data_IF_914125276997
#
_entry.id   IF_914125276997
#
_cell.length_a   1.000
_cell.length_b   1.000
_cell.length_c   1.000
_cell.angle_alpha   90.00
_cell.angle_beta   90.00
_cell.angle_gamma   90.00
#
_symmetry.space_group_name_H-M   'P 1'
#
loop_
_entity.id
_entity.type
_entity.pdbx_description
1 polymer ?
#
# COMPACT_ATOMS: atom_id res chain seq x y z
N UNK A 1 13.21 -23.92 -4.56
CA UNK A 1 14.56 -23.99 -4.18
C UNK A 1 14.59 -23.12 -2.92
N UNK A 2 14.97 -23.25 -2.14
CA UNK A 2 14.92 -22.34 -0.95
C UNK A 2 15.47 -21.20 -0.21
N UNK A 3 15.33 -19.91 -0.13
CA UNK A 3 15.99 -19.22 0.09
C UNK A 3 16.97 -18.32 0.76
N UNK A 4 18.01 -18.95 1.46
CA UNK A 4 18.68 -19.08 2.41
C UNK A 4 19.75 -18.29 2.56
N UNK A 5 20.22 -17.43 3.56
CA UNK A 5 21.94 -17.68 3.51
C UNK A 5 22.28 -18.18 4.53
N UNK A 6 23.81 -19.06 4.69
CA UNK A 6 24.48 -19.22 5.63
C UNK A 6 25.68 -18.60 6.65
N UNK A 7 24.72 -18.50 7.35
CA UNK A 7 25.89 -17.25 8.35
C UNK A 7 26.36 -18.34 9.23
N UNK A 8 27.92 -18.21 9.23
CA UNK A 8 28.73 -18.92 10.77
C UNK A 8 28.41 -18.16 11.41
N UNK A 9 27.90 -18.25 12.84
CA UNK A 9 27.98 -18.07 13.81
C UNK A 9 29.11 -18.61 14.82
N UNK A 10 30.08 -17.73 15.84
CA UNK A 10 31.14 -18.36 16.51
C UNK A 10 30.53 -17.87 17.79
N UNK A 11 29.62 -19.33 18.83
CA UNK A 11 29.51 -18.78 20.08
C UNK A 11 29.80 -19.71 20.89
N UNK A 12 30.50 -19.14 21.70
CA UNK A 12 31.28 -19.37 22.78
C UNK A 12 30.37 -20.03 23.69
N UNK A 13 30.46 -21.25 24.34
CA UNK A 13 29.47 -21.60 25.28
C UNK A 13 30.46 -22.06 26.96
N UNK A 14 30.06 -21.09 27.70
CA UNK A 14 30.92 -21.67 29.06
C UNK A 14 29.93 -22.41 29.68
N UNK A 15 29.80 -23.71 29.31
CA UNK A 15 29.21 -24.81 30.52
C UNK A 15 30.03 -25.08 31.97
N UNK A 16 29.97 -24.97 32.81
CA UNK A 16 30.88 -25.30 33.99
C UNK A 16 29.71 -25.57 34.77
N UNK A 17 29.94 -27.62 34.55
CA UNK A 17 29.33 -28.01 35.87
C UNK A 17 30.61 -29.14 36.38
N UNK A 18 31.69 -27.74 37.56
CA UNK A 18 32.22 -28.98 38.88
C UNK A 18 32.25 -28.34 39.56
N UNK A 19 32.96 -28.73 40.48
CA UNK A 19 33.03 -28.26 41.61
C UNK A 19 34.39 -28.26 42.78
N UNK A 20 35.24 -27.92 41.86
CA UNK A 20 37.11 -28.27 42.60
C UNK A 20 37.61 -27.41 42.03
N UNK A 21 38.60 -26.92 42.70
CA UNK A 21 39.07 -25.32 42.48
C UNK A 21 40.94 -25.84 41.60
N UNK A 22 41.36 -26.51 40.60
CA UNK A 22 42.28 -26.21 40.20
C UNK A 22 42.00 -26.76 38.42
N UNK A 23 41.43 -26.42 37.92
CA UNK A 23 41.23 -26.87 36.13
C UNK A 23 41.21 -25.31 34.83
N UNK A 24 42.19 -25.61 34.57
CA UNK A 24 42.50 -24.69 32.85
C UNK A 24 40.69 -25.47 32.16
N UNK A 25 40.08 -24.49 31.90
CA UNK A 25 38.88 -24.14 31.13
C UNK A 25 39.08 -23.95 29.49
N UNK A 26 38.42 -25.88 29.36
CA UNK A 26 38.36 -25.56 27.64
C UNK A 26 37.31 -24.89 27.09
N UNK A 27 37.70 -23.61 26.72
CA UNK A 27 36.99 -22.97 25.85
C UNK A 27 36.48 -23.62 24.54
N UNK A 28 34.96 -24.11 24.41
CA UNK A 28 34.59 -25.16 23.41
C UNK A 28 33.84 -24.34 22.58
N UNK A 29 34.71 -23.94 21.04
CA UNK A 29 34.31 -22.73 20.08
C UNK A 29 33.41 -23.44 19.23
N UNK A 30 32.24 -23.99 19.00
CA UNK A 30 31.06 -24.83 17.57
C UNK A 30 31.02 -23.55 16.90
N UNK A 31 31.02 -23.66 15.33
CA UNK A 31 30.59 -22.93 14.40
C UNK A 31 29.16 -23.70 14.11
N UNK A 32 28.16 -22.46 14.14
CA UNK A 32 26.89 -22.51 13.82
C UNK A 32 26.62 -22.14 12.92
N UNK A 33 26.07 -23.05 11.69
CA UNK A 33 25.47 -22.51 10.23
C UNK A 33 23.86 -21.93 11.13
N UNK A 34 23.71 -20.54 11.05
CA UNK A 34 22.44 -20.02 11.37
C UNK A 34 21.85 -19.88 9.79
N UNK A 35 20.88 -20.22 9.07
CA UNK A 35 19.76 -20.22 8.42
C UNK A 35 19.23 -19.16 8.35
N UNK A 36 19.53 -18.11 7.33
CA UNK A 36 19.03 -17.10 7.81
C UNK A 36 17.96 -16.60 6.56
N UNK A 37 16.96 -15.70 6.20
CA UNK A 37 16.54 -15.40 5.15
C UNK A 37 17.50 -14.08 4.33
N UNK A 38 17.23 -14.25 2.91
CA UNK A 38 18.01 -13.60 1.79
C UNK A 38 16.75 -12.18 2.26
N UNK A 39 17.41 -11.01 1.65
CA UNK A 39 16.48 -9.67 2.02
C UNK A 39 15.46 -9.68 0.73
N UNK A 40 14.29 -9.30 1.48
CA UNK A 40 12.94 -9.26 0.84
C UNK A 40 11.92 -10.70 1.49
N UNK A 41 12.44 -11.83 2.10
CA UNK A 41 11.94 -12.88 2.21
C UNK A 41 11.59 -12.77 4.21
N UNK A 42 10.97 -13.53 4.34
CA UNK A 42 10.43 -13.67 5.61
C UNK A 42 9.82 -15.12 5.98
N UNK A 43 9.88 -15.36 7.78
CA UNK A 43 9.13 -16.59 8.12
C UNK A 43 10.61 -17.82 8.15
N UNK A 44 10.04 -18.73 8.76
CA UNK A 44 10.76 -19.90 9.29
C UNK A 44 11.22 -21.03 7.16
N UNK A 45 10.60 -20.61 6.53
CA UNK A 45 10.46 -21.50 5.54
C UNK A 45 10.95 -20.12 4.23
N UNK A 46 11.65 -18.93 4.42
CA UNK A 46 11.71 -17.84 3.86
C UNK A 46 10.95 -17.83 2.60
N UNK A 47 9.79 -17.26 2.75
CA UNK A 47 8.92 -16.84 1.79
C UNK A 47 8.69 -15.21 1.11
N UNK A 48 8.89 -14.95 0.03
CA UNK A 48 8.56 -13.81 -0.67
C UNK A 48 7.76 -13.13 0.66
N UNK A 49 7.87 -11.33 1.06
CA UNK A 49 7.77 -10.34 1.37
C UNK A 49 6.37 -9.88 0.44
N UNK A 50 5.23 -9.28 0.96
CA UNK A 50 4.11 -9.09 0.13
C UNK A 50 4.48 -7.97 -0.79
N UNK A 51 3.85 -7.82 -1.76
CA UNK A 51 4.58 -6.98 -3.02
C UNK A 51 5.84 -7.27 -3.56
N UNK A 52 6.18 -8.47 -3.42
CA UNK A 52 7.34 -9.03 -4.14
C UNK A 52 8.90 -8.73 -3.74
N UNK A 53 10.11 -9.89 -3.30
CA UNK A 53 11.52 -9.67 -2.79
C UNK A 53 11.87 -8.44 -3.07
N UNK A 54 11.99 -8.15 -4.74
CA UNK A 54 12.31 -6.97 -4.95
C UNK A 54 11.55 -5.57 -4.87
N UNK A 55 10.64 -5.25 -4.28
CA UNK A 55 9.70 -4.04 -3.72
C UNK A 55 9.20 -4.69 -2.51
N UNK A 56 9.31 -4.98 -1.30
CA UNK A 56 8.91 -5.36 -0.77
C UNK A 56 7.86 -4.02 -0.12
N UNK A 57 6.16 -4.51 0.48
CA UNK A 57 5.45 -3.94 0.47
C UNK A 57 5.29 -2.65 -0.45
N UNK A 58 4.81 -2.97 -1.80
CA UNK A 58 5.14 -2.51 -3.04
C UNK A 58 5.85 -0.91 -3.15
N UNK A 59 7.14 -1.34 -2.42
CA UNK A 59 8.22 -0.53 -2.39
C UNK A 59 8.20 1.17 -1.24
N UNK A 60 7.12 1.09 -0.90
CA UNK A 60 6.48 1.96 -0.08
C UNK A 60 6.15 1.77 1.39
N UNK A 61 7.22 0.91 2.22
CA UNK A 61 7.25 0.32 3.21
C UNK A 61 8.30 -0.82 3.78
N UNK A 62 8.58 -1.03 4.98
CA UNK A 62 9.43 -1.69 5.41
C UNK A 62 8.79 -3.04 5.43
N UNK A 63 8.70 -4.50 5.44
CA UNK A 63 8.29 -5.55 5.56
C UNK A 63 9.08 -6.01 6.75
N UNK A 64 8.68 -6.66 7.84
CA UNK A 64 9.16 -7.70 9.14
C UNK A 64 10.12 -8.74 8.45
N UNK A 65 10.85 -8.80 7.72
CA UNK A 65 11.74 -9.86 7.22
C UNK A 65 12.78 -10.93 7.83
N UNK A 66 13.28 -12.02 7.61
CA UNK A 66 14.09 -12.67 8.33
C UNK A 66 13.33 -13.55 8.81
N UNK A 67 14.14 -15.13 9.32
CA UNK A 67 13.63 -16.01 9.75
C UNK A 67 12.17 -15.80 10.85
N UNK A 68 12.37 -15.14 11.87
CA UNK A 68 11.91 -15.00 13.12
C UNK A 68 10.61 -13.74 12.44
N UNK A 69 10.89 -13.10 11.31
CA UNK A 69 10.15 -12.09 10.64
C UNK A 69 8.77 -12.65 10.49
N UNK A 70 7.57 -11.81 10.70
CA UNK A 70 6.43 -12.11 10.67
C UNK A 70 5.43 -11.75 9.48
N UNK A 71 6.49 -11.11 8.14
CA UNK A 71 6.00 -10.51 6.99
C UNK A 71 5.51 -9.05 6.33
N UNK A 72 4.64 -8.74 7.84
CA UNK A 72 4.00 -7.46 7.89
C UNK A 72 4.68 -6.37 7.62
N UNK A 73 4.00 -5.65 6.94
CA UNK A 73 4.41 -4.14 6.25
C UNK A 73 4.12 -3.08 7.11
N UNK A 74 5.39 -2.46 7.25
CA UNK A 74 4.93 -0.88 7.95
C UNK A 74 5.25 -0.44 6.86
N UNK A 75 4.27 1.09 6.63
CA UNK A 75 4.15 1.55 5.69
C UNK A 75 4.76 2.98 6.11
N UNK A 76 5.02 3.73 4.90
CA UNK A 76 5.78 4.82 5.29
C UNK A 76 4.39 5.91 5.38
N UNK A 77 4.70 7.02 5.87
CA UNK A 77 3.14 8.02 6.51
C UNK A 77 2.70 8.09 5.54
N UNK A 78 2.68 8.09 4.08
CA UNK A 78 2.12 8.94 3.07
C UNK A 78 1.02 7.64 2.38
N UNK A 79 1.54 6.44 2.78
CA UNK A 79 0.83 5.39 2.53
C UNK A 79 0.10 4.28 3.52
N UNK A 80 -0.91 3.55 3.06
CA UNK A 80 -1.86 2.25 4.26
C UNK A 80 -2.16 1.00 3.49
N UNK A 81 -2.71 0.74 4.00
CA UNK A 81 -2.93 -0.89 3.14
C UNK A 81 -2.40 -2.24 3.41
N UNK A 82 -2.62 -2.96 3.43
CA UNK A 82 -1.56 -4.59 3.85
C UNK A 82 -0.29 -4.27 3.39
N UNK A 83 -0.19 -4.11 2.21
CA UNK A 83 1.30 -4.14 1.32
C UNK A 83 1.53 -2.50 0.80
N UNK A 84 0.85 -1.51 1.75
CA UNK A 84 1.41 0.04 1.33
C UNK A 84 0.42 0.20 -0.11
N UNK A 85 -0.30 -0.36 -0.27
CA UNK A 85 -0.92 -0.27 -1.95
C UNK A 85 -1.92 1.14 -2.08
N UNK A 86 -2.40 2.06 -0.83
CA UNK A 86 -3.49 2.58 -0.88
C UNK A 86 -2.91 4.16 -0.48
N UNK A 87 -2.93 5.12 -1.16
CA UNK A 87 -2.72 6.49 -0.07
C UNK A 87 -3.26 6.65 0.80
N UNK A 88 -2.92 7.13 2.09
CA UNK A 88 -3.37 7.56 3.76
C UNK A 88 -3.88 8.48 3.43
N UNK A 89 -4.18 9.75 2.69
CA UNK A 89 -5.24 10.77 2.31
C UNK A 89 -6.01 10.07 1.54
N UNK A 90 -7.23 10.54 1.73
CA UNK A 90 -8.58 10.00 0.76
C UNK A 90 -8.68 10.81 -0.31
N UNK A 91 -7.73 12.24 -0.13
CA UNK A 91 -8.01 13.55 -0.97
C UNK A 91 -6.73 13.34 -2.05
N UNK A 92 -5.71 12.56 -1.80
CA UNK A 92 -4.25 12.34 -2.30
C UNK A 92 -4.48 11.18 -3.80
N UNK A 93 -3.63 11.52 -4.92
CA UNK A 93 -3.16 10.28 -5.58
C UNK A 93 -1.93 10.58 -6.57
N UNK A 94 -1.98 9.84 -7.80
CA UNK A 94 -0.81 8.82 -8.46
C UNK A 94 0.16 8.67 -7.65
N UNK A 95 1.20 8.38 -8.35
CA UNK A 95 2.42 7.30 -7.46
C UNK A 95 3.25 7.31 -6.01
N UNK A 96 2.81 8.81 -5.81
CA UNK A 96 3.36 9.12 -4.52
C UNK A 96 2.88 10.22 -3.87
N UNK A 97 1.27 9.80 -3.86
CA UNK A 97 0.27 10.57 -2.84
C UNK A 97 0.38 11.96 -3.03
N UNK A 98 1.19 12.52 -3.83
CA UNK A 98 1.24 13.87 -3.70
C UNK A 98 0.15 15.38 -4.24
N UNK A 99 -0.22 14.58 -5.49
CA UNK A 99 -1.57 15.22 -6.11
C UNK A 99 -2.64 15.27 -5.56
N UNK A 100 -3.80 16.34 -5.64
CA UNK A 100 -4.49 16.87 -5.00
C UNK A 100 -5.83 16.26 -5.77
N UNK A 101 -7.11 15.90 -5.25
CA UNK A 101 -8.19 15.27 -6.24
C UNK A 101 -8.76 16.46 -6.80
N UNK A 102 -9.46 17.01 -7.72
CA UNK A 102 -10.36 17.69 -8.37
C UNK A 102 -11.52 18.05 -8.37
N UNK A 103 -12.40 16.03 -7.57
CA UNK A 103 -13.42 16.24 -8.05
C UNK A 103 -13.89 16.67 -6.66
N UNK A 104 -15.29 17.83 -6.96
CA UNK A 104 -15.61 18.26 -5.63
C UNK A 104 -17.28 17.87 -5.60
N UNK A 105 -17.84 17.29 -6.04
CA UNK A 105 -19.35 16.34 -5.76
C UNK A 105 -19.38 14.76 -6.28
N UNK A 106 -18.10 14.94 -5.55
CA UNK A 106 -18.33 13.03 -5.91
C UNK A 106 -17.39 12.15 -5.14
N UNK A 107 -16.75 11.39 -5.44
CA UNK A 107 -16.00 10.35 -4.74
C UNK A 107 -14.78 10.36 -5.43
N UNK A 108 -14.03 10.59 -5.15
CA UNK A 108 -12.08 10.84 -5.83
C UNK A 108 -11.92 9.59 -6.21
N UNK A 109 -11.37 9.45 -7.52
CA UNK A 109 -10.28 8.19 -7.87
C UNK A 109 -9.21 8.71 -7.26
N UNK A 110 -8.93 8.32 -6.04
CA UNK A 110 -7.86 8.68 -4.84
C UNK A 110 -6.74 7.37 -5.23
N UNK A 111 -5.74 7.43 -4.79
CA UNK A 111 -4.71 5.91 -4.53
C UNK A 111 -3.50 6.39 -5.12
N UNK A 112 -2.45 5.45 -5.34
CA UNK A 112 -1.41 5.47 -6.32
C UNK A 112 -1.64 5.82 -7.88
N UNK A 113 -2.50 4.71 -8.37
CA UNK A 113 -2.84 4.65 -9.73
C UNK A 113 -4.35 5.36 -9.64
N UNK A 114 -4.45 6.14 -9.04
CA UNK A 114 -5.80 6.92 -9.06
C UNK A 114 -6.03 8.02 -10.06
N UNK A 115 -6.56 8.90 -11.08
CA UNK A 115 -6.66 9.99 -12.06
C UNK A 115 -6.85 11.37 -10.82
N UNK A 116 -7.03 11.19 -10.07
CA UNK A 116 -7.58 12.66 -9.18
C UNK A 116 -9.09 13.38 -9.38
N UNK A 117 -9.68 12.75 -10.69
CA UNK A 117 -10.90 13.13 -10.88
C UNK A 117 -11.99 12.36 -10.54
N UNK A 118 -13.22 12.98 -10.62
CA UNK A 118 -14.30 11.73 -9.83
C UNK A 118 -14.72 10.37 -10.51
N UNK A 119 -14.75 9.51 -9.59
CA UNK A 119 -14.83 8.39 -10.51
C UNK A 119 -16.12 8.08 -10.92
N UNK A 120 -16.42 7.05 -11.87
CA UNK A 120 -17.64 7.28 -12.42
C UNK A 120 -19.26 7.11 -12.16
N UNK A 121 -20.01 8.09 -12.25
CA UNK A 121 -21.05 7.92 -11.23
C UNK A 121 -21.11 8.09 -9.90
N UNK A 122 -20.28 8.69 -9.65
CA UNK A 122 -20.12 9.06 -8.41
C UNK A 122 -20.35 10.54 -7.80
N UNK A 123 -21.24 11.05 -8.67
CA UNK A 123 -21.56 12.45 -8.50
C UNK A 123 -22.49 12.36 -7.81
N UNK A 124 -22.82 13.43 -6.83
CA UNK A 124 -24.08 13.83 -6.07
C UNK A 124 -25.55 14.22 -7.01
N UNK A 125 -26.43 13.61 -6.22
CA UNK A 125 -27.29 14.16 -7.68
C UNK A 125 -27.70 15.87 -7.95
N UNK A 126 -27.80 15.71 -9.25
CA UNK A 126 -27.84 17.23 -9.38
C UNK A 126 -26.16 18.28 -9.74
N UNK A 127 -25.13 16.68 -9.87
CA UNK A 127 -23.42 17.38 -10.66
C UNK A 127 -23.78 16.52 -11.68
N UNK A 128 -22.59 16.67 -12.43
CA UNK A 128 -21.99 15.71 -13.57
C UNK A 128 -20.91 17.03 -14.06
N UNK A 129 -20.43 16.36 -15.06
CA UNK A 129 -19.01 16.37 -15.05
C UNK A 129 -18.05 15.26 -14.90
N UNK A 130 -16.87 15.49 -15.15
CA UNK A 130 -15.71 14.09 -14.95
C UNK A 130 -15.27 14.78 -13.52
N UNK A 131 -15.37 15.94 -13.11
CA UNK A 131 -15.54 16.96 -11.92
C UNK A 131 -16.78 16.84 -10.73
N UNK A 132 -17.57 16.25 -11.43
CA UNK A 132 -19.18 17.20 -10.78
C UNK A 132 -18.82 18.67 -10.55
N UNK A 133 -18.21 19.33 -11.14
CA UNK A 133 -18.41 20.69 -10.94
C UNK A 133 -19.51 21.49 -11.41
N UNK A 134 -20.50 20.39 -12.56
CA UNK A 134 -21.50 21.45 -13.33
C UNK A 134 -22.27 20.74 -12.06
N UNK A 135 -23.50 22.17 -12.37
CA UNK A 135 -25.01 21.51 -11.73
C UNK A 135 -25.92 21.54 -13.02
N UNK A 136 -26.33 20.30 -12.68
CA UNK A 136 -27.99 19.93 -13.66
C UNK A 136 -28.70 21.30 -13.27
N UNK A 137 -29.66 21.65 -14.68
CA UNK A 137 -30.44 22.90 -14.56
C UNK A 137 -31.76 21.70 -14.63
N UNK A 138 -33.28 22.22 -14.52
CA UNK A 138 -34.50 22.08 -15.04
C UNK A 138 -34.67 22.06 -16.35
N UNK A 139 -34.45 21.03 -17.59
CA UNK A 139 -35.05 21.22 -18.59
C UNK A 139 -36.01 22.49 -19.26
N UNK A 140 -36.99 22.39 -18.43
CA UNK A 140 -37.71 23.41 -18.99
C UNK A 140 -38.65 23.46 -19.70
N UNK A 141 -39.90 24.17 -20.16
CA UNK A 141 -41.08 23.73 -20.93
C UNK A 141 -40.72 23.53 -22.41
N UNK A 142 -39.41 24.04 -22.87
CA UNK A 142 -38.82 24.48 -23.83
C UNK A 142 -37.66 23.06 -24.67
N UNK A 143 -37.60 22.02 -24.01
CA UNK A 143 -36.80 20.79 -24.60
C UNK A 143 -37.47 19.78 -25.23
N UNK A 144 -37.72 19.49 -26.69
CA UNK A 144 -38.13 18.76 -27.14
C UNK A 144 -37.92 17.49 -27.22
N UNK A 145 -36.75 17.23 -26.49
CA UNK A 145 -35.86 15.63 -25.99
C UNK A 145 -36.42 15.46 -25.00
N UNK A 146 -36.58 16.11 -23.85
CA UNK A 146 -36.69 15.31 -22.61
C UNK A 146 -38.04 15.90 -22.14
N UNK A 147 -38.30 15.53 -20.81
CA UNK A 147 -39.28 15.68 -20.41
C UNK A 147 -39.36 16.32 -18.98
N UNK A 148 -39.88 17.29 -18.68
CA UNK A 148 -39.81 18.85 -18.48
C UNK A 148 -39.35 18.66 -16.94
N UNK A 149 -39.94 17.33 -16.06
CA UNK A 149 -38.96 17.40 -14.89
C UNK A 149 -37.92 16.41 -15.44
N UNK A 150 -37.17 16.15 -16.12
CA UNK A 150 -35.58 16.16 -16.32
C UNK A 150 -34.83 16.46 -16.02
N UNK A 151 -33.59 16.50 -15.63
CA UNK A 151 -32.23 17.31 -15.49
C UNK A 151 -31.41 17.34 -16.55
N UNK A 152 -31.22 18.48 -17.01
CA UNK A 152 -30.59 18.73 -18.29
C UNK A 152 -28.88 19.59 -18.16
N UNK A 153 -28.12 19.35 -18.94
CA UNK A 153 -27.25 19.81 -19.29
C UNK A 153 -27.00 20.81 -20.02
N UNK A 154 -26.59 21.99 -19.73
CA UNK A 154 -26.46 23.39 -21.15
C UNK A 154 -24.73 23.10 -21.26
N UNK A 155 -24.72 22.48 -23.35
CA UNK A 155 -24.03 22.33 -24.11
C UNK A 155 -23.60 23.00 -24.53
N UNK A 156 -22.73 23.43 -25.26
CA UNK A 156 -22.41 24.42 -26.31
C UNK A 156 -23.25 25.11 -26.66
N UNK A 157 -23.28 26.34 -27.11
CA UNK A 157 -24.29 27.14 -27.88
C UNK A 157 -25.71 27.21 -27.42
N UNK A 158 -26.05 27.23 -25.58
CA UNK A 158 -27.08 27.19 -25.07
C UNK A 158 -27.77 25.84 -25.41
N UNK A 159 -27.38 24.63 -25.89
CA UNK A 159 -28.41 23.54 -26.28
C UNK A 159 -28.30 22.88 -25.15
N UNK A 160 -29.28 22.07 -24.71
CA UNK A 160 -29.90 21.20 -23.84
C UNK A 160 -29.70 19.92 -24.22
N UNK A 161 -29.20 18.90 -23.35
CA UNK A 161 -29.14 18.04 -23.57
C UNK A 161 -29.49 17.15 -22.84
#
# INVERSE_FOLDING_TARGET
MKHFVLVLLQRRYSRCRSTYPRYCKAICSRRIEDQQCCSGFYGSACVPCPGGFRSPCSGRGKCGEGRTGSGRCKCTSKYTGTICENCRDPNKFGPFCNQTCTCLNGLCDNGPEGSGVCRKNSCKRGYFSENCDQKAVLCGPRTITCHAHSFCYVGANNTYR
#
